data_IF_892863127241
#
_entry.id   IF_892863127241
#
_cell.length_a   1.000
_cell.length_b   1.000
_cell.length_c   1.000
_cell.angle_alpha   90.00
_cell.angle_beta   90.00
_cell.angle_gamma   90.00
#
_symmetry.space_group_name_H-M   'P 1'
#
loop_
_entity.id
_entity.type
_entity.pdbx_description
1 polymer ?
#
# COMPACT_ATOMS: atom_id res chain seq x y z
N UNK A 1 6.46 -6.74 18.75
CA UNK A 1 6.61 -7.93 18.72
C UNK A 1 7.88 -8.32 17.36
N UNK A 2 7.33 -8.17 16.50
CA UNK A 2 8.10 -8.56 15.07
C UNK A 2 8.86 -7.23 15.02
N UNK A 3 9.08 -6.32 15.03
CA UNK A 3 10.40 -5.06 15.01
C UNK A 3 11.52 -6.13 16.21
N UNK A 4 10.77 -6.50 17.17
CA UNK A 4 11.80 -6.47 18.34
C UNK A 4 12.59 -8.19 18.27
N UNK A 5 11.61 -9.06 17.68
CA UNK A 5 12.28 -10.32 17.47
C UNK A 5 12.20 -10.69 15.92
N UNK A 6 12.43 -9.76 14.97
CA UNK A 6 12.11 -10.15 13.89
C UNK A 6 10.57 -11.09 12.94
N UNK A 7 10.65 -10.88 11.83
CA UNK A 7 9.46 -11.24 11.41
C UNK A 7 9.08 -13.65 11.75
N UNK A 8 10.61 -14.46 11.27
CA UNK A 8 10.23 -15.65 11.23
C UNK A 8 10.51 -15.84 13.01
N UNK A 9 10.75 -15.38 13.86
CA UNK A 9 10.94 -15.56 14.99
C UNK A 9 9.58 -15.41 15.79
N UNK A 10 8.67 -14.93 15.35
CA UNK A 10 7.37 -14.46 15.48
C UNK A 10 6.43 -15.52 15.45
N UNK A 11 5.87 -16.37 16.05
CA UNK A 11 4.51 -16.99 15.82
C UNK A 11 2.99 -16.56 15.85
N UNK A 12 2.25 -17.04 14.44
CA UNK A 12 0.80 -16.22 14.99
C UNK A 12 0.21 -16.89 16.36
N UNK A 13 0.25 -17.67 16.73
CA UNK A 13 -0.03 -18.65 18.10
C UNK A 13 0.82 -17.19 19.21
N UNK A 14 1.51 -16.58 19.00
CA UNK A 14 2.49 -15.85 19.87
C UNK A 14 1.74 -14.42 19.43
N UNK A 15 1.43 -14.09 18.66
CA UNK A 15 0.08 -12.89 18.43
C UNK A 15 -1.20 -13.14 19.04
N UNK A 16 -1.96 -14.15 18.96
CA UNK A 16 -2.83 -14.22 19.31
C UNK A 16 -2.96 -14.81 20.84
N UNK A 17 -1.76 -14.71 21.49
CA UNK A 17 -1.51 -14.85 22.97
C UNK A 17 -1.68 -13.34 23.23
N UNK A 18 -0.52 -12.78 22.71
CA UNK A 18 -0.25 -11.33 23.47
C UNK A 18 -1.46 -10.44 23.24
N UNK A 19 -2.81 -10.64 22.42
CA UNK A 19 -3.64 -10.08 22.12
C UNK A 19 -4.89 -10.77 23.27
N UNK A 20 -5.01 -11.99 23.60
CA UNK A 20 -6.13 -12.54 24.55
C UNK A 20 -6.83 -13.02 23.50
N UNK A 21 -6.92 -13.52 22.40
CA UNK A 21 -7.70 -14.61 21.16
C UNK A 21 -6.82 -15.71 21.09
N UNK A 22 -8.01 -16.32 20.43
CA UNK A 22 -7.39 -17.51 19.99
C UNK A 22 -6.65 -17.57 18.51
N UNK A 23 -6.16 -18.36 18.29
CA UNK A 23 -5.13 -18.63 17.29
C UNK A 23 -5.81 -18.52 16.04
N UNK A 24 -7.30 -19.53 15.90
CA UNK A 24 -8.25 -19.08 15.14
C UNK A 24 -8.95 -18.55 14.55
N UNK A 25 -9.05 -17.13 15.85
CA UNK A 25 -9.46 -15.64 15.40
C UNK A 25 -8.68 -15.16 14.64
N UNK A 26 -7.63 -15.04 15.11
CA UNK A 26 -6.23 -14.32 13.96
C UNK A 26 -6.69 -14.47 12.17
N UNK A 27 -6.52 -16.07 12.42
CA UNK A 27 -6.63 -16.81 11.10
C UNK A 27 -8.13 -16.33 10.16
N UNK A 28 -9.24 -16.46 10.85
CA UNK A 28 -10.64 -15.80 10.18
C UNK A 28 -10.39 -14.08 10.12
N UNK A 29 -9.39 -13.52 10.36
CA UNK A 29 -9.60 -11.90 9.92
C UNK A 29 -7.84 -11.58 8.85
N UNK A 30 -6.68 -12.49 9.18
CA UNK A 30 -5.82 -13.01 8.60
C UNK A 30 -5.47 -14.25 8.24
N UNK A 31 -5.40 -14.60 6.46
CA UNK A 31 -5.17 -15.57 5.96
C UNK A 31 -3.84 -16.35 6.72
N UNK A 32 -3.10 -15.33 6.30
CA UNK A 32 -1.74 -15.40 6.29
C UNK A 32 -0.65 -14.47 7.48
N UNK A 33 0.14 -15.20 7.80
CA UNK A 33 0.91 -14.23 8.97
C UNK A 33 1.56 -13.18 8.23
N UNK A 34 1.54 -12.87 6.99
CA UNK A 34 2.21 -11.41 6.19
C UNK A 34 1.47 -11.01 6.47
N UNK A 35 -0.31 -11.20 6.16
CA UNK A 35 -1.14 -10.08 6.22
C UNK A 35 -1.45 -9.76 7.36
N UNK A 36 -0.77 -10.28 8.28
CA UNK A 36 -0.95 -9.27 9.75
C UNK A 36 -0.08 -7.96 9.84
N UNK A 37 0.79 -8.19 8.40
CA UNK A 37 1.57 -6.50 8.94
C UNK A 37 1.34 -6.03 7.84
N UNK A 38 0.50 -6.50 6.23
CA UNK A 38 0.31 -6.13 5.23
C UNK A 38 -1.19 -5.87 4.73
N UNK A 39 -2.20 -5.49 5.58
CA UNK A 39 -3.40 -6.05 5.30
C UNK A 39 -4.18 -4.63 4.41
N UNK A 40 -3.60 -3.68 4.25
CA UNK A 40 -4.63 -2.41 3.68
C UNK A 40 -4.62 -2.58 2.09
N UNK A 41 -3.88 -3.68 1.81
CA UNK A 41 -4.42 -3.67 -0.16
C UNK A 41 -5.43 -4.07 -0.26
N UNK A 42 -6.52 -4.62 0.70
CA UNK A 42 -7.74 -4.84 0.09
C UNK A 42 -8.74 -3.67 0.41
N UNK A 43 -8.29 -3.04 1.16
CA UNK A 43 -8.80 -1.38 1.32
C UNK A 43 -8.72 -0.36 0.08
N UNK A 44 -7.05 -0.61 0.11
CA UNK A 44 -6.56 0.38 -1.97
C UNK A 44 -7.22 -0.50 -2.79
N UNK A 45 -6.91 -1.49 -2.92
CA UNK A 45 -7.71 -2.04 -4.56
C UNK A 45 -9.13 -1.48 -4.60
N UNK A 46 -9.95 -1.79 -3.15
CA UNK A 46 -11.46 -1.24 -3.30
C UNK A 46 -11.71 0.31 -3.43
N UNK A 47 -10.84 1.26 -3.06
CA UNK A 47 -10.82 2.76 -2.81
C UNK A 47 -10.03 2.84 -4.61
N UNK A 48 -9.49 2.32 -5.24
CA UNK A 48 -8.83 2.74 -6.76
C UNK A 48 -10.01 1.96 -7.83
N UNK A 49 -11.02 1.02 -7.27
CA UNK A 49 -11.59 0.12 -8.25
C UNK A 49 -12.78 1.46 -8.08
N UNK A 50 -13.07 1.86 -7.04
CA UNK A 50 -14.11 2.97 -7.33
C UNK A 50 -13.69 3.92 -7.79
N UNK A 51 -12.57 4.99 -7.43
CA UNK A 51 -12.78 5.91 -8.33
C UNK A 51 -12.51 5.54 -9.93
N UNK A 52 -12.01 4.35 -10.19
CA UNK A 52 -11.67 4.41 -11.48
C UNK A 52 -13.32 3.89 -12.15
N UNK A 53 -14.08 3.82 -11.34
CA UNK A 53 -15.25 3.47 -12.21
C UNK A 53 -15.77 4.87 -12.57
N UNK A 54 -15.69 5.71 -11.74
CA UNK A 54 -16.72 7.12 -11.55
C UNK A 54 -15.81 7.51 -13.23
N UNK A 55 -16.59 7.88 -13.97
CA UNK A 55 -16.16 8.52 -15.07
C UNK A 55 -15.76 9.68 -15.37
N UNK A 56 -16.08 10.59 -14.27
CA UNK A 56 -15.22 12.06 -14.21
C UNK A 56 -14.32 12.16 -13.50
N UNK A 57 -13.72 10.74 -12.71
CA UNK A 57 -12.18 10.93 -12.25
C UNK A 57 -11.21 10.75 -13.25
N UNK A 58 -10.37 11.24 -13.42
CA UNK A 58 -9.45 10.86 -13.98
C UNK A 58 -8.55 9.95 -13.35
N UNK A 59 -8.01 8.49 -14.21
CA UNK A 59 -7.63 7.41 -13.66
C UNK A 59 -6.42 7.74 -12.73
N UNK A 60 -5.66 8.38 -13.02
CA UNK A 60 -4.03 9.18 -12.56
C UNK A 60 -4.76 9.50 -10.84
N UNK A 61 -6.03 10.60 -10.59
CA UNK A 61 -6.39 11.22 -9.50
C UNK A 61 -6.82 9.88 -8.91
N UNK A 62 -7.52 8.88 -9.22
CA UNK A 62 -8.12 7.88 -8.40
C UNK A 62 -7.00 7.13 -7.50
N UNK A 63 -5.81 6.69 -8.56
CA UNK A 63 -4.58 6.13 -7.87
C UNK A 63 -4.07 7.02 -6.62
N UNK A 64 -3.84 8.65 -7.39
CA UNK A 64 -3.25 9.53 -6.32
C UNK A 64 -3.91 9.93 -4.73
N UNK A 65 -5.74 9.62 -4.75
CA UNK A 65 -6.28 9.45 -4.00
C UNK A 65 -6.06 8.81 -3.06
N UNK A 66 -5.63 7.43 -3.19
CA UNK A 66 -5.29 6.27 -2.32
C UNK A 66 -4.43 6.82 -1.84
N UNK A 67 -3.27 6.68 -2.46
CA UNK A 67 -1.92 6.86 -2.06
C UNK A 67 -1.58 8.16 -0.78
N UNK A 68 -2.47 9.37 -1.41
CA UNK A 68 -2.70 10.44 -0.61
C UNK A 68 -2.86 10.12 1.08
N UNK A 69 -4.41 9.11 0.83
CA UNK A 69 -5.19 8.90 2.13
C UNK A 69 -4.20 7.49 2.90
N UNK A 70 -2.98 7.14 2.28
CA UNK A 70 -2.14 6.06 2.90
C UNK A 70 -0.64 6.61 4.01
N UNK A 71 -0.36 7.63 3.01
CA UNK A 71 0.35 8.46 3.34
C UNK A 71 -0.01 9.41 4.75
N UNK A 72 -0.96 10.32 4.43
CA UNK A 72 -2.06 10.66 5.37
C UNK A 72 -2.38 10.05 6.86
N UNK A 73 -2.50 8.61 6.46
CA UNK A 73 -2.62 7.66 7.77
C UNK A 73 -1.33 7.15 8.13
N UNK A 74 -0.48 7.19 7.63
CA UNK A 74 1.09 6.69 8.28
C UNK A 74 1.57 8.09 8.74
N UNK A 75 1.48 9.72 8.09
CA UNK A 75 2.07 10.68 8.83
C UNK A 75 1.12 11.31 10.19
N UNK A 76 -0.29 10.58 10.05
CA UNK A 76 -1.34 11.46 10.65
C UNK A 76 -0.95 11.45 12.56
N UNK A 77 -0.87 12.68 13.72
CA UNK A 77 -0.92 12.49 14.57
C UNK A 77 -1.26 11.51 15.74
N UNK A 78 -2.84 11.12 15.79
CA UNK A 78 -3.41 10.08 15.86
C UNK A 78 -2.47 9.17 16.16
N UNK A 79 -2.29 8.36 14.73
CA UNK A 79 -1.35 7.42 14.28
C UNK A 79 0.26 7.42 15.11
N UNK A 80 0.58 8.46 15.38
CA UNK A 80 1.47 9.04 16.50
C UNK A 80 1.28 8.98 17.85
N UNK A 81 0.30 8.90 18.13
CA UNK A 81 -0.14 9.31 19.64
C UNK A 81 -0.47 7.93 20.21
N UNK A 82 -1.79 6.97 19.25
CA UNK A 82 -2.13 5.79 19.99
C UNK A 82 -1.12 4.87 20.41
N UNK A 83 -0.15 5.05 20.15
CA UNK A 83 1.15 3.73 20.08
C UNK A 83 1.18 3.52 19.17
N UNK A 84 1.02 4.16 17.68
CA UNK A 84 1.57 3.84 16.55
C UNK A 84 3.21 4.17 15.94
N UNK A 85 3.31 4.29 14.96
CA UNK A 85 4.63 4.39 14.23
C UNK A 85 5.04 5.87 14.35
N UNK A 86 6.02 6.29 15.30
CA UNK A 86 6.93 6.78 15.20
C UNK A 86 7.55 7.26 13.72
N UNK A 87 8.32 8.00 13.70
CA UNK A 87 9.40 7.74 12.01
C UNK A 87 10.29 6.52 12.10
N UNK A 88 10.73 6.86 13.92
CA UNK A 88 11.70 5.27 14.04
C UNK A 88 11.17 4.20 13.70
N UNK A 89 9.98 3.52 14.72
CA UNK A 89 9.11 2.84 13.83
C UNK A 89 8.76 2.37 12.75
N UNK A 90 8.59 3.56 11.86
CA UNK A 90 8.14 3.45 10.67
C UNK A 90 9.28 2.81 9.72
N UNK A 91 10.53 3.61 9.72
CA UNK A 91 11.82 3.41 9.12
C UNK A 91 12.07 1.76 9.73
N UNK A 92 12.05 1.40 10.82
CA UNK A 92 12.45 0.05 11.36
C UNK A 92 11.24 -1.13 10.64
N UNK A 93 10.25 -0.68 10.43
CA UNK A 93 9.45 -1.49 9.90
C UNK A 93 9.37 -1.50 8.18
N UNK A 94 9.59 -0.31 7.13
CA UNK A 94 9.94 -0.56 6.56
C UNK A 94 11.14 -1.54 6.10
N UNK A 95 12.03 -1.45 7.18
CA UNK A 95 13.72 -1.80 6.68
C UNK A 95 12.42 -3.52 7.34
N UNK A 96 12.41 -4.11 7.85
CA UNK A 96 11.57 -5.33 8.15
C UNK A 96 11.05 -5.88 6.85
N UNK A 97 10.23 -4.79 6.18
CA UNK A 97 9.42 -5.38 5.36
C UNK A 97 10.44 -5.79 3.88
N UNK A 98 11.03 -5.10 3.50
CA UNK A 98 12.46 -4.84 2.82
C UNK A 98 13.54 -5.58 3.10
N UNK A 99 13.85 -6.49 4.20
CA UNK A 99 14.69 -7.48 4.41
C UNK A 99 13.68 -8.54 4.27
N UNK A 100 12.58 -9.08 4.39
CA UNK A 100 12.22 -10.40 4.48
C UNK A 100 11.02 -10.99 3.29
N UNK A 101 11.82 -11.82 2.81
CA UNK A 101 11.21 -12.28 1.55
C UNK A 101 10.19 -13.04 1.44
N UNK A 102 9.64 -13.07 2.32
CA UNK A 102 7.99 -13.27 1.98
C UNK A 102 7.01 -12.11 1.82
N UNK A 103 7.82 -11.12 3.11
CA UNK A 103 7.12 -10.38 2.71
C UNK A 103 6.69 -9.21 1.72
N UNK A 104 7.94 -9.23 0.78
CA UNK A 104 8.44 -8.78 -0.20
C UNK A 104 7.49 -9.65 -1.48
N UNK A 105 7.36 -10.85 -1.22
CA UNK A 105 6.43 -11.63 -2.28
C UNK A 105 5.17 -10.93 -1.73
N UNK A 106 4.93 -11.33 -0.76
CA UNK A 106 3.61 -11.03 -0.11
C UNK A 106 2.85 -9.34 -0.70
N UNK A 107 3.63 -8.73 -1.03
CA UNK A 107 3.57 -7.00 -1.54
C UNK A 107 3.53 -6.80 -2.93
N UNK A 108 3.84 -8.27 -3.85
CA UNK A 108 4.02 -8.15 -4.47
C UNK A 108 2.66 -8.82 -5.80
N UNK A 109 2.13 -9.93 -4.60
CA UNK A 109 1.59 -10.55 -4.84
C UNK A 109 -0.20 -10.00 -5.01
N UNK A 110 -0.37 -8.62 -3.89
CA UNK A 110 -1.17 -7.61 -4.36
C UNK A 110 -1.53 -6.50 -4.96
N UNK A 111 0.17 -6.29 -5.05
CA UNK A 111 -0.05 -5.11 -6.18
C UNK A 111 -0.12 -6.15 -7.60
N UNK A 112 -0.16 -6.82 -7.69
CA UNK A 112 -0.17 -7.58 -9.04
C UNK A 112 -2.49 -8.14 -9.28
N UNK A 113 -2.46 -8.20 -7.57
CA UNK A 113 -3.91 -8.21 -7.34
C UNK A 113 -4.47 -7.24 -7.83
N UNK A 114 -4.08 -5.88 -7.12
CA UNK A 114 -4.51 -4.63 -7.20
C UNK A 114 -4.76 -4.23 -8.91
N UNK A 115 -3.45 -4.15 -9.49
CA UNK A 115 -3.26 -3.92 -11.03
C UNK A 115 -4.99 -5.27 -11.73
N UNK A 116 -4.54 -6.13 -11.34
CA UNK A 116 -5.56 -6.88 -12.73
C UNK A 116 -7.25 -6.63 -11.85
N UNK A 117 -7.57 -5.87 -10.86
CA UNK A 117 -8.77 -5.52 -9.99
C UNK A 117 -8.72 -4.30 -11.02
N UNK A 118 -8.09 -3.17 -10.74
CA UNK A 118 -7.85 -2.05 -11.31
C UNK A 118 -8.19 -2.26 -13.26
N UNK A 119 -7.72 -3.28 -13.94
CA UNK A 119 -7.58 -3.56 -15.12
C UNK A 119 -9.36 -3.61 -15.65
N UNK A 120 -10.04 -4.60 -15.13
CA UNK A 120 -11.20 -4.76 -15.04
C UNK A 120 -12.39 -3.43 -14.76
N UNK A 121 -11.79 -2.73 -13.87
CA UNK A 121 -12.71 -1.27 -13.75
C UNK A 121 -12.58 -0.59 -14.40
N UNK A 122 -11.17 -0.38 -15.04
CA UNK A 122 -10.78 0.40 -16.17
C UNK A 122 -11.79 0.17 -17.50
N UNK A 123 -11.59 -1.22 -18.12
CA UNK A 123 -12.84 -1.94 -19.02
C UNK A 123 -14.09 -1.76 -18.63
N UNK A 124 -14.18 -2.31 -17.78
CA UNK A 124 -15.70 -1.81 -17.33
C UNK A 124 -16.28 -0.32 -17.78
N UNK A 125 -15.69 0.74 -17.00
CA UNK A 125 -15.58 2.01 -17.55
C UNK A 125 -16.10 2.41 -19.40
N UNK A 126 -14.75 1.79 -19.59
CA UNK A 126 -15.09 1.93 -21.16
C UNK A 126 -15.94 0.75 -22.42
N UNK A 127 -16.61 0.02 -21.38
CA UNK A 127 -17.42 -1.12 -22.39
C UNK A 127 -16.58 -1.94 -23.10
N UNK A 128 -15.43 -2.69 -22.66
CA UNK A 128 -14.57 -2.76 -23.25
C UNK A 128 -14.56 -4.10 -22.65
N UNK A 129 -13.42 -5.30 -23.15
CA UNK A 129 -13.38 -6.77 -22.61
C UNK A 129 -12.63 -6.24 -21.60
N UNK A 130 -12.17 -7.36 -20.65
CA UNK A 130 -11.11 -7.52 -19.68
C UNK A 130 -10.15 -7.50 -20.10
N UNK A 131 -9.88 -7.97 -21.44
CA UNK A 131 -8.12 -8.26 -21.72
C UNK A 131 -7.74 -7.17 -22.44
N UNK A 132 -8.38 -6.20 -22.78
CA UNK A 132 -8.28 -4.50 -23.36
C UNK A 132 -6.70 -4.33 -23.46
N UNK A 133 -6.28 -4.09 -24.21
CA UNK A 133 -4.77 -3.80 -23.87
C UNK A 133 -4.81 -2.55 -23.51
N UNK A 134 -5.27 -1.58 -23.52
CA UNK A 134 -5.66 0.02 -23.26
C UNK A 134 -5.74 0.00 -21.99
N UNK A 135 -6.72 -0.96 -21.06
CA UNK A 135 -6.97 -1.15 -19.74
C UNK A 135 -5.90 -1.98 -19.12
N UNK A 136 -5.30 -2.54 -19.66
CA UNK A 136 -4.02 -3.31 -19.00
C UNK A 136 -3.00 -2.49 -18.90
N UNK A 137 -2.68 -1.75 -19.75
CA UNK A 137 -1.41 -0.69 -19.70
C UNK A 137 -1.31 0.73 -18.89
N UNK A 138 -2.72 0.76 -18.81
CA UNK A 138 -3.03 2.20 -18.11
C UNK A 138 -3.02 1.77 -16.36
N UNK A 139 -3.50 0.47 -16.19
CA UNK A 139 -3.42 -0.45 -15.11
C UNK A 139 -2.41 -0.76 -14.63
N UNK A 140 -1.28 -1.12 -15.17
CA UNK A 140 0.31 -1.55 -14.77
C UNK A 140 0.75 -0.11 -15.08
N UNK A 141 0.71 1.23 -15.37
CA UNK A 141 0.60 2.35 -15.54
C UNK A 141 0.55 3.02 -13.87
N UNK A 142 -0.65 3.06 -13.68
CA UNK A 142 -1.26 3.22 -11.94
C UNK A 142 -0.77 2.49 -11.49
N UNK A 143 -0.21 1.27 -11.18
CA UNK A 143 -0.11 0.65 -10.06
C UNK A 143 1.57 0.83 -9.46
N UNK A 144 2.31 1.39 -11.03
CA UNK A 144 3.40 2.08 -10.72
C UNK A 144 3.76 2.90 -9.80
N UNK A 145 3.03 3.82 -9.50
CA UNK A 145 2.95 4.86 -8.37
C UNK A 145 3.21 4.20 -7.27
N UNK A 146 2.79 2.68 -6.99
CA UNK A 146 2.90 2.53 -5.24
C UNK A 146 4.12 1.70 -5.25
N UNK A 147 5.09 1.41 -6.44
CA UNK A 147 6.03 1.68 -6.54
C UNK A 147 7.16 2.49 -6.05
N UNK A 148 7.02 3.46 -7.27
CA UNK A 148 7.08 5.05 -6.56
C UNK A 148 7.02 5.34 -4.97
N UNK A 149 6.02 5.08 -4.57
CA UNK A 149 5.57 6.00 -3.09
C UNK A 149 6.56 4.80 -2.12
N UNK A 150 6.63 3.17 -2.76
CA UNK A 150 7.44 2.87 -2.09
C UNK A 150 9.02 3.06 -1.72
N UNK A 151 9.43 3.33 -3.06
CA UNK A 151 10.86 4.19 -3.58
C UNK A 151 10.93 5.51 -2.28
N UNK A 152 10.21 6.00 -2.77
CA UNK A 152 9.88 7.69 -2.09
C UNK A 152 10.14 7.62 -0.76
N UNK A 153 9.11 6.98 -0.03
CA UNK A 153 9.04 6.44 1.38
C UNK A 153 10.28 6.27 1.82
N UNK A 154 10.79 5.09 1.41
CA UNK A 154 12.23 4.07 1.85
C UNK A 154 13.40 5.58 1.65
N UNK A 155 13.69 6.28 0.63
CA UNK A 155 14.47 7.40 0.79
C UNK A 155 14.46 8.52 1.27
N UNK A 156 13.12 9.01 2.12
CA UNK A 156 12.45 10.01 2.86
C UNK A 156 12.71 9.68 4.63
N UNK A 157 12.49 8.21 4.93
CA UNK A 157 12.34 7.49 6.03
C UNK A 157 13.63 8.13 6.95
N UNK A 158 14.68 8.62 6.56
CA UNK A 158 16.04 9.31 6.74
C UNK A 158 16.30 10.35 7.82
N UNK A 159 14.94 11.37 7.14
CA UNK A 159 14.58 12.38 7.67
C UNK A 159 13.63 12.49 9.52
N UNK A 160 13.98 13.44 10.05
CA UNK A 160 13.11 13.25 11.73
C UNK A 160 11.60 13.94 11.77
N UNK A 161 11.21 14.66 10.32
CA UNK A 161 9.80 15.43 10.48
C UNK A 161 8.83 14.21 9.65
N UNK A 162 8.09 13.66 10.21
CA UNK A 162 7.15 13.11 9.48
C UNK A 162 6.22 14.45 8.62
N UNK A 163 5.94 15.42 8.61
CA UNK A 163 5.28 16.06 7.95
C UNK A 163 6.46 16.28 6.70
N UNK A 164 7.18 16.61 6.88
CA UNK A 164 8.77 17.03 5.72
C UNK A 164 8.71 15.45 4.77
N UNK A 165 8.72 14.07 5.57
CA UNK A 165 8.14 13.00 4.81
C UNK A 165 7.21 12.77 4.25
N UNK A 166 6.24 13.24 4.39
CA UNK A 166 4.72 13.16 3.56
C UNK A 166 5.06 14.25 2.38
N UNK A 167 5.38 15.57 2.73
CA UNK A 167 5.62 16.73 1.98
C UNK A 167 6.51 16.08 0.92
N UNK A 168 7.56 15.61 0.86
CA UNK A 168 8.59 14.80 0.39
C UNK A 168 8.03 13.40 -0.85
N UNK A 169 7.37 12.28 -0.47
CA UNK A 169 6.92 11.44 -0.90
C UNK A 169 5.69 12.07 -1.82
N UNK A 170 4.78 13.11 -1.10
CA UNK A 170 3.49 13.90 -2.34
C UNK A 170 4.15 14.61 -3.52
N UNK A 171 5.68 15.31 -3.20
CA UNK A 171 6.07 16.06 -4.41
C UNK A 171 6.13 14.86 -5.71
N UNK A 172 7.57 14.06 -4.71
CA UNK A 172 7.78 12.49 -5.53
C UNK A 172 6.38 11.84 -6.30
N UNK A 173 5.69 11.57 -5.99
CA UNK A 173 4.29 10.69 -6.53
C UNK A 173 3.51 12.06 -7.37
N UNK A 174 3.61 13.48 -7.36
CA UNK A 174 3.02 14.21 -8.03
C UNK A 174 3.44 14.75 -9.22
N UNK A 175 5.10 14.29 -9.38
CA UNK A 175 6.27 14.13 -10.12
C UNK A 175 6.10 13.04 -11.37
N UNK A 176 5.88 11.67 -10.74
CA UNK A 176 5.60 10.87 -11.55
C UNK A 176 4.24 10.58 -12.47
N UNK A 177 2.97 11.19 -11.51
CA UNK A 177 1.56 11.27 -12.06
C UNK A 177 2.11 12.60 -12.94
N UNK A 178 2.62 13.20 -12.81
CA UNK A 178 2.42 14.04 -14.29
C UNK A 178 3.21 13.77 -15.38
N UNK A 179 4.22 12.46 -15.36
CA UNK A 179 4.33 11.85 -17.01
C UNK A 179 3.33 11.16 -17.09
N UNK A 180 3.24 10.10 -16.09
CA UNK A 180 1.75 9.53 -16.99
C UNK A 180 0.43 10.50 -17.30
N UNK A 181 0.34 11.77 -17.00
CA UNK A 181 -0.45 12.29 -17.58
C UNK A 181 0.07 12.74 -18.98
N UNK A 182 1.03 13.12 -19.13
CA UNK A 182 1.96 13.47 -20.47
C UNK A 182 1.72 12.70 -21.71
N UNK A 183 1.28 10.68 -21.04
CA UNK A 183 1.26 10.02 -22.19
C UNK A 183 2.62 9.15 -21.91
N UNK A 184 2.90 8.95 -21.24
CA UNK A 184 4.08 7.57 -21.12
C UNK A 184 3.91 6.81 -20.39
#
# INVERSE_FOLDING_TARGET
>A
MFLDRGFDAVRVADVARACGVAEKTVFNHFRTKESLLVDRWEEQTRALCDGLADPDTAPVDAALAVLDGELAFLTSPASQRAGGFGVDELRRFSRLVASTPSLVAHNREALDRLTAAAAAALAGRTRSAPEDPEAWITAVALAGLWQVYTVSLHRHLDGDDPAAIGRAVTVDLRRAAGKLRGGI
#
